data_IF_696045636318
#
_entry.id   IF_696045636318
#
_cell.length_a   1.000
_cell.length_b   1.000
_cell.length_c   1.000
_cell.angle_alpha   90.00
_cell.angle_beta   90.00
_cell.angle_gamma   90.00
#
_symmetry.space_group_name_H-M   'P 1'
#
loop_
_entity.id
_entity.type
_entity.pdbx_description
1 polymer ?
#
# COMPACT_ATOMS: atom_id res chain seq x y z
N UNK A 1 19.42 9.75 -24.87
CA UNK A 1 18.84 9.61 -23.64
C UNK A 1 17.01 9.88 -23.92
N UNK A 2 16.94 11.54 -24.41
CA UNK A 2 15.79 11.78 -24.70
C UNK A 2 14.64 11.20 -25.48
N UNK A 3 15.21 10.70 -26.38
CA UNK A 3 14.48 10.22 -27.71
C UNK A 3 13.69 8.41 -27.18
N UNK A 4 14.40 8.43 -25.80
CA UNK A 4 14.00 7.08 -25.60
C UNK A 4 13.04 7.14 -24.54
N UNK A 5 13.16 8.18 -23.54
CA UNK A 5 11.93 8.28 -22.53
C UNK A 5 10.99 9.85 -23.11
N UNK A 6 10.98 9.88 -24.59
CA UNK A 6 10.04 10.42 -25.03
C UNK A 6 8.98 9.14 -25.44
N UNK A 7 9.53 8.34 -26.22
CA UNK A 7 8.94 6.73 -26.59
C UNK A 7 7.84 6.57 -26.15
N UNK A 8 8.68 6.30 -24.41
CA UNK A 8 8.11 5.41 -23.59
C UNK A 8 7.54 6.37 -22.44
N UNK A 9 6.97 7.30 -23.08
CA UNK A 9 6.60 8.59 -21.99
C UNK A 9 5.40 7.83 -20.96
N UNK A 10 4.89 6.99 -21.64
CA UNK A 10 3.09 6.48 -20.76
C UNK A 10 4.16 5.87 -19.39
N UNK A 11 5.15 5.19 -19.58
CA UNK A 11 5.51 4.34 -18.04
C UNK A 11 6.00 5.26 -17.09
N UNK A 12 6.40 6.74 -17.40
CA UNK A 12 6.52 7.46 -16.43
C UNK A 12 5.19 8.20 -15.94
N UNK A 13 4.19 7.99 -16.58
CA UNK A 13 3.03 8.40 -15.79
C UNK A 13 2.73 8.24 -14.02
N UNK A 14 1.55 8.73 -13.55
CA UNK A 14 1.45 8.56 -12.31
C UNK A 14 0.22 6.93 -12.58
N UNK A 15 0.53 6.19 -12.14
CA UNK A 15 -0.12 4.93 -11.86
C UNK A 15 -1.81 5.47 -11.07
N UNK A 16 -2.81 4.64 -11.93
CA UNK A 16 -4.33 5.11 -11.37
C UNK A 16 -4.73 3.63 -11.63
N UNK A 17 -5.95 3.53 -11.15
CA UNK A 17 -7.06 2.42 -10.67
C UNK A 17 -5.94 1.16 -10.26
N UNK A 18 -7.04 0.31 -10.15
CA UNK A 18 -6.34 -0.98 -9.74
C UNK A 18 -5.67 -1.86 -11.14
N UNK A 19 -4.25 -2.17 -11.07
CA UNK A 19 -3.60 -2.72 -11.71
C UNK A 19 -4.49 -4.21 -12.44
N UNK A 20 -4.62 -4.26 -13.81
CA UNK A 20 -6.16 -5.47 -14.74
C UNK A 20 -5.17 -6.66 -14.76
N UNK A 21 -3.62 -6.41 -14.78
CA UNK A 21 -2.94 -7.42 -15.28
C UNK A 21 -1.55 -8.05 -14.14
N UNK A 22 -1.96 -7.72 -13.09
CA UNK A 22 -1.06 -7.92 -12.16
C UNK A 22 -1.09 -9.52 -11.77
N UNK A 23 -0.77 -10.43 -11.95
CA UNK A 23 -1.05 -11.88 -11.69
C UNK A 23 -0.73 -11.88 -10.12
N UNK A 24 -0.10 -11.53 -9.62
CA UNK A 24 0.39 -11.10 -7.79
C UNK A 24 -0.87 -10.44 -7.07
N UNK A 25 -1.48 -10.84 -6.26
CA UNK A 25 -2.79 -9.96 -5.35
C UNK A 25 -1.94 -10.15 -4.13
N UNK A 26 -2.29 -9.69 -2.91
CA UNK A 26 -2.24 -9.27 -1.66
C UNK A 26 -3.26 -10.02 -0.97
N UNK A 27 -3.09 -11.46 -0.23
CA UNK A 27 -3.85 -11.73 0.40
C UNK A 27 -3.62 -11.05 1.79
N UNK A 28 -5.06 -11.47 2.70
CA UNK A 28 -5.50 -11.03 4.20
C UNK A 28 -6.22 -12.12 4.85
N UNK A 29 -5.46 -12.66 4.96
CA UNK A 29 -5.26 -14.39 5.79
C UNK A 29 -5.68 -13.99 7.51
N UNK A 30 -6.58 -13.79 7.72
CA UNK A 30 -6.77 -14.06 9.48
C UNK A 30 -7.02 -15.29 10.48
N UNK A 31 -6.34 -14.82 11.34
CA UNK A 31 -6.74 -16.16 12.17
C UNK A 31 -7.95 -16.10 12.99
N UNK A 32 -8.49 -17.84 12.53
CA UNK A 32 -9.85 -18.08 12.42
C UNK A 32 -10.60 -17.40 14.06
N UNK A 33 -12.07 -16.83 13.90
CA UNK A 33 -12.56 -16.57 14.91
C UNK A 33 -11.76 -15.55 16.43
N UNK A 34 -10.73 -14.82 15.30
CA UNK A 34 -10.17 -13.39 15.98
C UNK A 34 -11.22 -12.17 15.65
N UNK A 35 -11.63 -11.01 16.56
CA UNK A 35 -12.03 -10.18 16.74
C UNK A 35 -11.41 -9.03 15.66
N UNK A 36 -12.32 -8.62 14.91
CA UNK A 36 -12.05 -7.52 13.74
C UNK A 36 -11.98 -6.08 14.69
N UNK A 37 -10.91 -5.35 13.50
CA UNK A 37 -10.46 -3.97 14.48
C UNK A 37 -11.84 -3.49 14.02
N UNK A 38 -12.31 -2.62 15.24
CA UNK A 38 -13.52 -1.75 15.40
C UNK A 38 -13.23 -0.76 16.50
N UNK A 39 -12.37 -0.13 16.60
CA UNK A 39 -11.51 1.00 16.98
C UNK A 39 -12.85 2.35 16.85
N UNK A 40 -12.58 3.82 17.76
CA UNK A 40 -13.39 4.56 18.17
C UNK A 40 -12.33 5.71 17.40
N UNK A 41 -12.97 6.43 16.35
CA UNK A 41 -12.24 7.52 15.63
C UNK A 41 -11.86 8.67 16.63
N UNK A 42 -10.44 8.84 16.60
CA UNK A 42 -9.79 9.96 17.27
C UNK A 42 -10.29 11.43 16.72
N UNK A 43 -10.57 12.08 18.20
CA UNK A 43 -10.63 13.68 18.05
C UNK A 43 -9.58 14.37 17.16
N UNK A 44 -9.92 14.93 16.37
CA UNK A 44 -8.74 15.30 15.76
C UNK A 44 -9.46 17.31 15.60
N UNK A 45 -8.27 17.96 14.95
CA UNK A 45 -8.44 19.12 14.50
C UNK A 45 -8.98 19.65 13.51
N UNK A 46 -9.77 20.57 13.14
CA UNK A 46 -10.08 21.10 11.77
C UNK A 46 -9.70 20.76 10.43
N UNK A 47 -7.85 21.46 10.69
CA UNK A 47 -6.86 21.49 9.85
C UNK A 47 -6.52 20.17 9.36
N UNK A 48 -6.84 18.63 10.53
CA UNK A 48 -6.31 17.75 10.31
C UNK A 48 -7.64 16.81 9.87
N UNK A 49 -8.91 17.18 9.73
CA UNK A 49 -9.95 16.62 8.98
C UNK A 49 -10.08 17.52 7.56
N UNK A 50 -9.97 18.28 7.05
CA UNK A 50 -9.66 18.95 5.91
C UNK A 50 -8.71 18.22 5.30
N UNK A 51 -7.18 17.93 5.39
CA UNK A 51 -6.39 17.20 5.08
C UNK A 51 -6.63 15.43 4.96
N UNK A 52 -7.35 14.97 5.80
CA UNK A 52 -7.63 13.58 5.35
C UNK A 52 -8.83 13.65 4.38
N UNK A 53 -9.73 14.70 4.41
CA UNK A 53 -11.25 14.82 3.57
C UNK A 53 -10.35 14.83 2.13
N UNK A 54 -9.23 15.83 1.64
CA UNK A 54 -8.39 15.98 0.94
C UNK A 54 -7.85 14.83 0.08
N UNK A 55 -7.01 13.99 0.96
CA UNK A 55 -6.58 12.65 0.80
C UNK A 55 -7.60 11.82 -0.27
N UNK A 56 -8.40 11.59 0.87
CA UNK A 56 -9.46 10.61 0.55
C UNK A 56 -10.13 11.22 -0.56
N UNK A 57 -10.80 12.40 -1.05
CA UNK A 57 -10.62 12.49 -2.53
C UNK A 57 -9.72 12.28 -3.69
N UNK A 58 -8.74 12.63 -3.27
CA UNK A 58 -7.02 12.12 -4.14
C UNK A 58 -7.68 10.84 -4.21
N UNK A 59 -7.41 9.55 -3.30
CA UNK A 59 -7.58 8.19 -3.41
C UNK A 59 -8.93 7.57 -3.94
N UNK A 60 -9.97 8.21 -4.12
CA UNK A 60 -11.43 8.14 -4.31
C UNK A 60 -10.70 8.21 -6.19
N UNK A 61 -10.68 9.41 -6.36
CA UNK A 61 -9.96 9.80 -7.59
C UNK A 61 -9.64 8.90 -8.65
N UNK A 62 -7.89 8.41 -7.80
CA UNK A 62 -7.17 7.73 -8.31
C UNK A 62 -7.70 6.64 -8.68
N UNK A 63 -8.83 5.83 -8.12
CA UNK A 63 -9.66 4.51 -7.57
C UNK A 63 -8.84 3.68 -7.13
N UNK A 64 -7.67 4.35 -5.90
CA UNK A 64 -7.02 3.57 -5.09
C UNK A 64 -8.18 2.70 -4.00
N UNK A 65 -8.92 3.40 -3.48
CA UNK A 65 -10.45 2.98 -2.78
C UNK A 65 -11.63 2.96 -3.13
N UNK A 66 -12.24 2.61 -2.41
CA UNK A 66 -14.04 2.69 -2.94
C UNK A 66 -14.86 2.57 -1.07
N UNK A 67 -16.11 3.31 -1.27
CA UNK A 67 -17.00 3.12 0.05
C UNK A 67 -17.02 1.53 0.62
N UNK A 68 -16.87 1.65 1.94
CA UNK A 68 -17.39 0.56 1.92
C UNK A 68 -18.47 0.42 3.33
N UNK A 69 -19.15 -1.22 3.41
CA UNK A 69 -20.32 -0.64 4.43
C UNK A 69 -20.00 -2.28 5.55
N UNK A 70 -18.90 -2.89 5.27
CA UNK A 70 -18.30 -4.02 6.30
C UNK A 70 -17.68 -3.58 6.99
N UNK A 71 -18.16 -4.71 8.95
CA UNK A 71 -17.59 -4.16 10.12
C UNK A 71 -16.63 -3.98 10.22
N UNK A 72 -15.68 -4.19 9.39
CA UNK A 72 -13.99 -3.99 10.00
C UNK A 72 -13.87 -2.46 9.85
N UNK A 73 -12.83 -2.32 10.27
CA UNK A 73 -12.43 -0.58 10.47
C UNK A 73 -11.14 -0.18 11.21
N UNK A 74 -9.70 -0.10 10.66
CA UNK A 74 -8.71 0.85 11.55
C UNK A 74 -8.90 2.02 11.33
N UNK A 75 -8.14 2.80 11.72
CA UNK A 75 -7.82 3.78 12.17
C UNK A 75 -6.61 4.85 11.29
N UNK A 76 -7.31 5.97 11.01
CA UNK A 76 -6.55 7.03 10.61
C UNK A 76 -5.15 7.59 11.33
N UNK A 77 -4.00 7.87 10.99
CA UNK A 77 -3.02 8.17 11.89
C UNK A 77 -2.55 9.76 10.53
N UNK A 78 -2.69 10.73 11.27
CA UNK A 78 -1.59 11.74 10.44
C UNK A 78 -0.52 12.22 11.27
N UNK A 79 0.58 12.06 10.54
CA UNK A 79 1.89 12.22 11.00
C UNK A 79 2.34 13.29 10.03
N UNK A 80 3.07 14.50 11.11
CA UNK A 80 3.26 15.80 10.06
C UNK A 80 5.43 15.15 9.74
N UNK A 81 5.30 15.83 8.63
CA UNK A 81 6.72 15.29 8.40
C UNK A 81 6.96 16.63 8.53
N UNK A 82 8.95 16.77 9.15
CA UNK A 82 10.03 17.71 8.66
C UNK A 82 9.60 18.99 8.22
N UNK A 83 9.29 19.13 6.29
CA UNK A 83 8.83 20.24 5.78
C UNK A 83 7.48 20.31 6.36
N UNK A 84 6.90 20.06 7.30
CA UNK A 84 5.05 20.76 7.53
C UNK A 84 4.09 19.92 6.78
N UNK A 85 4.56 18.95 5.62
CA UNK A 85 3.73 18.49 5.08
C UNK A 85 3.27 17.28 5.78
N UNK A 86 1.41 16.84 5.55
CA UNK A 86 1.35 15.53 6.42
C UNK A 86 1.42 14.34 5.63
N UNK A 87 1.87 13.03 6.63
CA UNK A 87 1.67 11.83 6.09
C UNK A 87 0.61 10.81 6.49
N UNK A 88 -0.31 10.61 5.68
CA UNK A 88 -1.49 9.82 5.62
C UNK A 88 -1.01 8.59 6.47
N UNK A 89 -1.60 7.82 7.44
CA UNK A 89 -1.15 6.56 7.24
C UNK A 89 -2.07 5.88 8.16
N UNK A 90 -2.32 4.56 7.72
CA UNK A 90 -3.59 3.94 7.94
C UNK A 90 -3.23 2.78 9.56
N UNK A 91 -3.34 2.96 10.87
CA UNK A 91 -3.20 2.26 12.05
C UNK A 91 -3.41 0.86 11.79
N UNK A 92 -2.54 -0.01 11.16
CA UNK A 92 -3.13 -1.56 10.82
C UNK A 92 -2.67 -2.45 12.18
N UNK A 93 -2.13 -1.92 13.25
CA UNK A 93 -1.65 -2.79 14.14
C UNK A 93 -2.62 -3.78 15.12
N UNK A 94 -3.71 -3.23 14.94
CA UNK A 94 -4.93 -4.17 15.60
C UNK A 94 -5.15 -5.32 14.32
N UNK A 95 -5.13 -4.97 12.91
CA UNK A 95 -5.72 -6.00 11.89
C UNK A 95 -3.90 -6.94 11.94
N UNK A 96 -2.57 -6.40 11.56
CA UNK A 96 -1.74 -7.23 11.50
C UNK A 96 -1.47 -7.94 12.52
N UNK A 97 -2.13 -8.10 14.45
CA UNK A 97 -2.27 -8.44 15.44
C UNK A 97 -3.07 -10.21 14.68
N UNK A 98 -3.98 -10.07 13.80
CA UNK A 98 -4.69 -11.12 13.98
C UNK A 98 -4.79 -11.77 12.53
N UNK A 99 -3.78 -10.84 11.47
CA UNK A 99 -3.25 -11.55 10.05
C UNK A 99 -1.99 -12.95 10.49
N UNK A 100 -2.25 -13.81 9.79
CA UNK A 100 -1.29 -15.15 9.62
C UNK A 100 0.09 -14.70 8.94
N UNK A 101 0.80 -14.68 9.57
CA UNK A 101 2.20 -14.00 9.02
C UNK A 101 2.68 -14.80 7.84
N UNK A 102 2.85 -14.56 6.57
CA UNK A 102 3.74 -15.29 5.37
C UNK A 102 5.47 -15.30 5.93
N UNK A 103 5.79 -16.17 5.31
CA UNK A 103 7.36 -16.54 5.44
C UNK A 103 7.91 -16.49 4.51
N UNK A 104 7.84 -15.30 3.47
CA UNK A 104 8.08 -15.95 2.28
C UNK A 104 9.71 -14.90 2.86
N UNK A 105 10.48 -15.95 1.91
CA UNK A 105 12.38 -15.50 2.32
C UNK A 105 12.87 -14.21 1.41
N UNK A 106 12.83 -13.65 2.47
CA UNK A 106 13.40 -12.07 1.99
C UNK A 106 14.41 -11.93 1.78
N UNK A 107 15.60 -11.39 0.56
CA UNK A 107 16.69 -11.59 0.54
C UNK A 107 17.80 -10.93 1.17
N UNK A 108 18.69 -11.72 1.94
CA UNK A 108 19.86 -11.17 2.91
C UNK A 108 20.80 -9.60 1.58
N UNK A 109 20.76 -8.43 2.48
CA UNK A 109 21.32 -7.30 1.79
C UNK A 109 22.84 -7.58 0.93
N UNK A 110 23.48 -8.60 1.92
CA UNK A 110 24.94 -9.10 1.92
C UNK A 110 24.96 -10.09 0.44
N UNK A 111 23.32 -10.81 0.39
CA UNK A 111 23.65 -11.55 -0.70
C UNK A 111 23.27 -10.98 -2.02
N UNK A 112 22.46 -9.92 -2.07
CA UNK A 112 22.29 -9.04 -3.23
C UNK A 112 22.90 -8.14 -3.61
N UNK A 113 24.02 -7.65 -2.67
CA UNK A 113 25.51 -7.16 -2.85
C UNK A 113 26.67 -7.91 -3.47
N UNK A 114 26.76 -9.20 -3.24
CA UNK A 114 27.78 -10.02 -3.64
C UNK A 114 26.99 -10.75 -5.47
N UNK A 115 26.21 -10.68 -5.62
CA UNK A 115 25.69 -10.59 -6.87
C UNK A 115 25.57 -9.03 -7.97
N UNK A 116 26.16 -8.07 -7.04
CA UNK A 116 26.64 -6.64 -8.01
C UNK A 116 27.71 -6.70 -8.36
N UNK A 117 28.61 -7.68 -7.37
CA UNK A 117 30.41 -8.02 -7.56
C UNK A 117 31.28 -7.89 -9.21
N UNK A 118 31.99 -7.09 -9.35
CA UNK A 118 32.36 -6.78 -10.95
C UNK A 118 31.67 -6.28 -11.78
N UNK A 119 30.60 -5.74 -11.41
CA UNK A 119 29.49 -4.67 -12.59
C UNK A 119 30.61 -3.56 -12.28
N UNK A 120 30.70 -2.81 -13.44
CA UNK A 120 30.91 -1.66 -13.63
C UNK A 120 30.25 -0.25 -13.92
N UNK A 121 28.86 -0.45 -14.20
CA UNK A 121 27.75 0.16 -14.33
C UNK A 121 26.29 -0.38 -13.82
N UNK A 122 25.40 0.99 -12.80
CA UNK A 122 24.81 0.34 -12.62
C UNK A 122 23.57 1.26 -12.50
N UNK A 123 22.27 0.49 -13.80
CA UNK A 123 21.20 1.03 -12.88
C UNK A 123 20.37 1.19 -11.61
N UNK A 124 19.50 2.11 -11.27
CA UNK A 124 18.42 2.33 -9.78
C UNK A 124 17.27 3.04 -10.71
N UNK A 125 16.44 2.00 -10.69
CA UNK A 125 15.10 2.25 -11.26
C UNK A 125 14.35 2.15 -9.66
N UNK A 126 13.33 3.34 -9.62
CA UNK A 126 12.32 3.38 -8.23
C UNK A 126 10.67 3.42 -8.79
N UNK A 127 10.17 2.18 -8.44
CA UNK A 127 8.82 2.17 -8.79
C UNK A 127 8.13 3.06 -8.05
N UNK A 128 7.09 4.25 -9.27
CA UNK A 128 6.38 5.36 -8.61
C UNK A 128 5.19 4.54 -7.75
N UNK A 129 5.25 4.63 -6.53
CA UNK A 129 3.88 4.12 -5.80
C UNK A 129 3.94 3.06 -5.68
N UNK A 130 4.79 2.06 -5.55
CA UNK A 130 5.16 0.63 -6.46
C UNK A 130 3.99 -0.07 -5.33
N UNK A 131 4.00 0.23 -4.30
CA UNK A 131 2.91 -1.04 -3.27
C UNK A 131 1.43 -0.57 -3.65
N UNK A 132 1.27 0.30 -4.05
CA UNK A 132 0.04 0.85 -5.02
C UNK A 132 -0.27 0.19 -6.12
N UNK A 133 0.61 -0.59 -6.87
CA UNK A 133 0.59 -1.45 -7.92
C UNK A 133 0.24 -2.89 -8.01
N UNK A 134 0.26 -3.01 -6.82
CA UNK A 134 -0.47 -4.40 -5.95
C UNK A 134 -1.98 -4.37 -5.90
N UNK A 135 -2.85 -5.34 -6.66
CA UNK A 135 -4.42 -4.96 -6.07
C UNK A 135 -4.52 -5.93 -4.90
N UNK A 136 -5.39 -5.60 -4.07
CA UNK A 136 -5.65 -6.59 -3.13
C UNK A 136 -6.65 -7.61 -3.28
N UNK A 137 -6.44 -9.06 -2.86
CA UNK A 137 -7.36 -9.86 -3.22
C UNK A 137 -8.64 -9.85 -3.50
N UNK A 138 -9.53 -9.61 -3.93
CA UNK A 138 -11.27 -9.10 -3.86
C UNK A 138 -11.58 -9.67 -2.95
N UNK A 139 -11.69 -11.10 -2.56
CA UNK A 139 -12.28 -11.43 -0.94
C UNK A 139 -11.80 -11.15 -0.08
N UNK A 140 -10.66 -10.17 0.28
CA UNK A 140 -10.17 -9.25 0.95
C UNK A 140 -10.34 -8.13 1.38
N UNK A 141 -10.49 -7.22 0.64
CA UNK A 141 -10.44 -5.97 0.51
C UNK A 141 -11.11 -5.13 1.46
N UNK A 142 -12.16 -6.19 1.78
CA UNK A 142 -13.26 -5.44 2.63
C UNK A 142 -12.38 -5.34 4.23
N UNK A 143 -11.23 -6.32 4.55
CA UNK A 143 -10.37 -6.54 6.10
C UNK A 143 -9.48 -5.44 6.14
N UNK A 144 -9.40 -4.60 5.29
CA UNK A 144 -8.15 -3.53 5.17
C UNK A 144 -8.89 -2.06 5.07
N UNK A 145 -10.47 -2.17 5.81
CA UNK A 145 -11.04 -1.18 5.31
C UNK A 145 -10.32 -0.20 6.59
N UNK A 146 -11.47 1.41 6.42
CA UNK A 146 -9.99 2.72 7.81
C UNK A 146 -11.35 3.36 7.58
N UNK A 147 -11.70 4.04 9.15
CA UNK A 147 -12.65 4.96 9.24
C UNK A 147 -12.00 5.83 9.30
N UNK A 148 -12.92 7.32 8.81
CA UNK A 148 -13.04 8.80 8.71
C UNK A 148 -14.11 9.13 8.80
N UNK A 149 -14.54 10.43 9.69
CA UNK A 149 -15.33 11.61 9.60
C UNK A 149 -16.29 11.42 8.20
N UNK A 150 -15.98 11.32 7.24
CA UNK A 150 -16.75 10.80 5.67
C UNK A 150 -17.28 9.83 5.56
N UNK A 151 -16.78 8.48 6.41
CA UNK A 151 -17.54 7.28 6.52
C UNK A 151 -16.17 6.04 6.36
N UNK A 152 -16.91 4.80 5.66
CA UNK A 152 -15.53 4.14 5.69
C UNK A 152 -15.35 3.38 4.01
N UNK A 153 -14.00 3.41 4.28
CA UNK A 153 -13.28 3.25 3.01
C UNK A 153 -12.52 2.09 3.13
N UNK A 154 -12.13 1.34 1.98
CA UNK A 154 -11.37 -0.02 1.70
C UNK A 154 -10.52 0.70 0.48
N UNK A 155 -9.43 -0.13 0.85
CA UNK A 155 -8.05 0.28 -0.20
C UNK A 155 -8.55 -1.15 -1.13
N UNK A 156 -8.41 -0.93 -2.85
CA UNK A 156 -8.53 -2.03 -3.84
C UNK A 156 -6.76 -2.26 -3.88
N UNK A 157 -6.28 -1.52 -3.44
CA UNK A 157 -4.48 -1.84 -3.49
C UNK A 157 -3.91 -1.90 -2.66
N UNK A 158 -2.93 -2.36 -2.57
CA UNK A 158 -2.29 -2.71 -0.96
C UNK A 158 -1.67 -1.44 -0.47
N UNK A 159 -1.66 -0.79 0.86
CA UNK A 159 -1.55 -0.27 1.27
C UNK A 159 -0.06 -0.47 2.21
N UNK A 160 0.24 0.71 2.61
CA UNK A 160 1.58 0.79 3.45
C UNK A 160 1.04 0.46 4.93
N UNK A 161 1.81 -0.53 5.34
CA UNK A 161 1.59 -0.45 7.01
C UNK A 161 0.99 -2.28 7.01
N UNK A 162 0.15 -3.14 6.15
CA UNK A 162 0.13 -4.26 6.35
C UNK A 162 0.77 -5.23 6.95
N UNK A 163 1.04 -6.38 7.61
CA UNK A 163 1.81 -7.17 8.11
C UNK A 163 2.84 -8.02 6.94
N UNK A 164 2.07 -8.10 5.55
CA UNK A 164 2.57 -9.20 4.46
C UNK A 164 2.75 -8.32 3.56
N UNK A 165 2.83 -6.87 3.68
CA UNK A 165 3.10 -6.12 2.18
C UNK A 165 4.56 -6.40 1.17
N UNK A 166 5.49 -6.43 2.31
CA UNK A 166 6.77 -6.39 2.33
C UNK A 166 6.88 -8.07 1.46
N UNK A 167 7.00 -9.19 1.77
CA UNK A 167 6.47 -10.23 1.52
C UNK A 167 5.62 -10.29 -0.15
N UNK A 168 4.96 -9.92 -0.41
CA UNK A 168 3.91 -9.82 -1.16
C UNK A 168 4.64 -8.45 -2.35
N UNK A 169 5.49 -7.84 -2.25
CA UNK A 169 6.40 -6.99 -2.51
C UNK A 169 7.34 -7.55 -3.14
N UNK A 170 7.94 -8.02 -2.67
CA UNK A 170 9.15 -8.87 -2.98
C UNK A 170 9.09 -10.04 -3.76
N UNK A 171 8.04 -10.89 -3.87
CA UNK A 171 7.52 -11.94 -4.81
C UNK A 171 7.12 -11.14 -5.93
N UNK A 172 6.44 -10.06 -5.82
CA UNK A 172 6.42 -9.07 -7.53
C UNK A 172 7.65 -8.65 -7.65
N UNK A 173 8.85 -8.47 -7.40
CA UNK A 173 9.83 -8.07 -7.58
C UNK A 173 10.85 -9.47 -8.33
N UNK A 174 10.72 -10.73 -7.64
CA UNK A 174 10.82 -11.54 -8.23
C UNK A 174 10.27 -12.34 -9.54
N UNK A 175 9.31 -12.14 -9.61
CA UNK A 175 8.62 -12.20 -11.15
C UNK A 175 8.79 -11.33 -12.15
N UNK A 176 9.22 -10.02 -11.67
CA UNK A 176 9.88 -8.56 -12.85
C UNK A 176 11.19 -8.70 -12.90
N UNK A 177 12.05 -9.59 -12.25
CA UNK A 177 13.69 -9.27 -12.87
C UNK A 177 14.00 -10.42 -13.10
N UNK A 178 14.76 -10.03 -13.95
CA UNK A 178 15.62 -10.70 -15.12
C UNK A 178 15.89 -12.18 -15.14
#
# INVERSE_FOLDING_TARGET
MDKVVEEYGDIFTSPTGVPLHCQNKHPIDLTLGAPLPNGSIYRRSVLENDEIKRKIQELLHKGHIRPSSLPCGSLIVLVQKKDGTWRFCIDYRALNKITVQNRYPIPRIDDLLDQLKGEKYFSKIDLKSGYHQVPIEPSDVWKNAFKAKEGLFEWLVMPFGLTNSPETFMRLMDDVGP
#
